data_IF_069657390905
#
_entry.id   IF_069657390905
#
_cell.length_a   1.000
_cell.length_b   1.000
_cell.length_c   1.000
_cell.angle_alpha   90.00
_cell.angle_beta   90.00
_cell.angle_gamma   90.00
#
_symmetry.space_group_name_H-M   'P 1'
#
loop_
_entity.id
_entity.type
_entity.pdbx_description
1 polymer ?
#
# COMPACT_ATOMS: atom_id res chain seq x y z
N UNK A 1 38.29 44.95 21.75
CA UNK A 1 36.85 44.04 22.10
C UNK A 1 37.15 42.92 21.20
N UNK A 2 37.48 42.23 21.08
CA UNK A 2 37.54 40.92 20.10
C UNK A 2 36.22 39.72 20.67
N UNK A 3 35.10 39.90 20.28
CA UNK A 3 34.12 38.63 20.43
C UNK A 3 34.44 37.53 19.31
N UNK A 4 34.99 36.24 19.86
CA UNK A 4 35.01 35.12 18.93
C UNK A 4 33.77 34.50 18.96
N UNK A 5 33.22 34.61 17.60
CA UNK A 5 32.01 34.11 17.45
C UNK A 5 32.20 32.41 17.45
N UNK A 6 31.70 31.68 18.26
CA UNK A 6 31.67 30.01 18.31
C UNK A 6 30.69 29.83 17.49
N UNK A 7 30.52 29.23 16.05
CA UNK A 7 29.94 28.28 15.47
C UNK A 7 29.90 26.94 16.16
N UNK A 8 28.69 26.86 16.75
CA UNK A 8 28.07 25.46 16.77
C UNK A 8 28.11 24.71 15.92
N UNK A 9 28.67 23.37 15.51
CA UNK A 9 28.96 22.47 14.88
C UNK A 9 27.81 21.67 14.55
N UNK A 10 26.89 21.80 13.52
CA UNK A 10 25.84 21.55 13.32
C UNK A 10 26.53 19.51 13.34
N UNK A 11 25.51 18.92 14.22
CA UNK A 11 25.61 17.50 14.40
C UNK A 11 25.35 16.97 12.11
N UNK A 12 26.49 16.53 12.36
CA UNK A 12 25.95 15.53 10.72
C UNK A 12 24.54 14.46 10.80
N UNK A 13 23.64 14.81 9.89
CA UNK A 13 22.86 13.74 10.34
C UNK A 13 23.25 12.35 10.34
N UNK A 14 23.01 11.64 11.66
CA UNK A 14 23.01 10.37 11.55
C UNK A 14 22.78 9.35 10.40
N UNK A 15 23.62 8.71 9.89
CA UNK A 15 23.98 7.73 8.05
C UNK A 15 22.70 6.86 8.97
N UNK A 16 21.90 6.48 8.44
CA UNK A 16 20.71 5.55 8.65
C UNK A 16 21.17 4.67 8.03
N UNK A 17 21.74 3.26 8.34
CA UNK A 17 22.18 2.21 8.13
C UNK A 17 20.93 1.02 7.99
N UNK A 18 21.00 0.64 6.21
CA UNK A 18 19.60 -0.14 6.45
C UNK A 18 20.14 -1.73 7.43
N UNK A 19 19.08 -1.58 8.23
CA UNK A 19 18.50 -3.55 8.52
C UNK A 19 18.94 -4.63 8.01
N UNK A 20 20.01 -5.53 8.39
CA UNK A 20 20.04 -6.61 6.93
C UNK A 20 18.54 -7.15 6.90
N UNK A 21 18.34 -7.93 5.47
CA UNK A 21 16.70 -8.57 5.23
C UNK A 21 16.59 -9.36 6.15
N UNK A 22 17.70 -10.36 7.00
CA UNK A 22 16.93 -10.79 7.75
C UNK A 22 16.85 -10.72 8.99
N UNK A 23 17.24 -9.39 9.34
CA UNK A 23 16.75 -8.94 10.91
C UNK A 23 15.60 -8.28 10.78
N UNK A 24 14.91 -7.81 9.71
CA UNK A 24 13.64 -7.35 9.30
C UNK A 24 12.26 -8.64 9.83
N UNK A 25 11.46 -7.93 11.00
CA UNK A 25 10.52 -8.58 11.57
C UNK A 25 10.18 -9.12 10.82
N UNK A 26 10.05 -10.60 10.16
CA UNK A 26 9.11 -11.61 9.53
C UNK A 26 7.29 -11.14 9.82
N UNK A 27 6.57 -10.79 8.67
CA UNK A 27 5.49 -11.04 8.55
C UNK A 27 4.52 -11.87 7.83
N UNK A 28 3.15 -12.52 8.45
CA UNK A 28 3.12 -13.74 7.10
C UNK A 28 2.17 -12.80 6.27
N UNK A 29 1.75 -11.76 6.06
CA UNK A 29 1.60 -11.16 4.85
C UNK A 29 2.33 -10.16 3.99
N UNK A 30 3.69 -10.08 4.63
CA UNK A 30 4.98 -9.49 3.50
C UNK A 30 5.69 -10.82 2.98
N UNK A 31 5.89 -10.59 1.98
CA UNK A 31 7.22 -11.23 1.07
C UNK A 31 7.98 -10.61 0.32
N UNK A 32 9.26 -10.25 1.16
CA UNK A 32 10.96 -9.75 0.01
C UNK A 32 11.15 -10.67 -0.89
N UNK A 33 11.06 -10.92 -1.91
CA UNK A 33 11.84 -11.48 -2.90
C UNK A 33 12.18 -10.91 -4.11
N UNK A 34 14.20 -10.59 -3.68
CA UNK A 34 14.96 -9.72 -4.46
C UNK A 34 14.55 -8.18 -4.30
N UNK A 35 14.38 -7.75 -5.29
CA UNK A 35 13.90 -6.13 -5.09
C UNK A 35 12.09 -5.72 -5.17
N UNK A 36 11.18 -6.55 -4.83
CA UNK A 36 10.03 -7.15 -5.44
C UNK A 36 8.99 -7.45 -3.47
N UNK A 37 8.87 -6.49 -3.44
CA UNK A 37 7.58 -6.61 -2.26
C UNK A 37 6.65 -7.06 -2.13
N UNK A 38 6.16 -8.28 -2.02
CA UNK A 38 4.47 -8.41 -2.11
C UNK A 38 3.94 -8.05 -0.69
N UNK A 39 2.50 -7.27 -1.05
CA UNK A 39 1.85 -7.34 0.75
C UNK A 39 0.56 -7.84 -0.15
N UNK A 40 -0.21 -8.38 1.09
CA UNK A 40 -1.04 -9.20 1.15
C UNK A 40 -2.41 -8.59 2.19
N UNK A 41 -3.26 -7.78 1.68
CA UNK A 41 -4.36 -7.36 2.73
C UNK A 41 -5.44 -8.48 2.19
N UNK A 42 -6.31 -8.66 3.24
CA UNK A 42 -7.44 -9.42 3.38
C UNK A 42 -8.49 -8.82 4.05
N UNK A 43 -9.51 -8.45 3.37
CA UNK A 43 -10.99 -8.04 4.47
C UNK A 43 -11.73 -8.98 4.60
N UNK A 44 -11.49 -10.34 4.12
CA UNK A 44 -12.61 -11.35 3.66
C UNK A 44 -12.23 -12.45 4.42
N UNK A 45 -11.39 -12.73 5.02
CA UNK A 45 -10.66 -13.78 5.83
C UNK A 45 -11.70 -13.96 7.03
N UNK A 46 -11.62 -15.50 7.31
CA UNK A 46 -12.11 -15.92 9.12
C UNK A 46 -11.40 -15.25 10.01
N UNK A 47 -11.91 -13.85 11.18
CA UNK A 47 -11.03 -13.44 12.00
C UNK A 47 -11.60 -11.85 11.68
N UNK A 48 -11.93 -11.34 10.73
CA UNK A 48 -11.88 -9.75 10.20
C UNK A 48 -12.67 -9.16 10.87
N UNK A 49 -13.32 -9.39 12.15
CA UNK A 49 -13.78 -8.08 12.76
C UNK A 49 -13.05 -7.58 14.46
N UNK A 50 -11.93 -8.57 14.43
CA UNK A 50 -11.23 -8.45 16.04
C UNK A 50 -9.86 -7.94 15.51
N UNK A 51 -9.22 -8.94 14.70
CA UNK A 51 -8.09 -8.66 14.25
C UNK A 51 -7.29 -7.55 13.43
N UNK A 52 -8.27 -6.33 12.68
CA UNK A 52 -8.21 -6.17 11.76
C UNK A 52 -7.31 -4.41 11.96
N UNK A 53 -7.92 -3.90 13.09
CA UNK A 53 -6.33 -3.04 13.60
C UNK A 53 -5.47 -3.37 14.08
N UNK A 54 -5.19 -4.86 14.52
CA UNK A 54 -3.91 -4.68 14.91
C UNK A 54 -2.76 -5.71 13.79
N UNK A 55 -3.30 -5.82 12.72
CA UNK A 55 -2.80 -5.86 11.58
C UNK A 55 -2.09 -4.94 11.08
N UNK A 56 -3.28 -4.50 10.73
CA UNK A 56 -2.67 -2.73 9.82
C UNK A 56 -1.53 -1.82 10.39
N UNK A 57 -1.59 -1.81 11.92
CA UNK A 57 -0.62 -1.25 12.64
C UNK A 57 0.57 -1.98 12.68
N UNK A 58 0.96 -2.90 12.77
CA UNK A 58 1.80 -3.98 12.67
C UNK A 58 2.85 -3.59 11.19
N UNK A 59 1.68 -4.43 10.38
CA UNK A 59 1.97 -3.61 8.82
C UNK A 59 2.66 -2.25 8.47
N UNK A 60 2.33 -1.12 9.41
CA UNK A 60 2.73 -0.05 9.01
C UNK A 60 4.11 -0.02 10.24
N UNK A 61 4.10 -0.56 10.78
CA UNK A 61 5.45 -0.28 11.74
C UNK A 61 6.80 -1.13 11.28
N UNK A 62 6.40 -1.97 10.53
CA UNK A 62 7.40 -2.65 10.08
C UNK A 62 7.92 -2.73 8.39
N UNK A 63 6.51 -1.75 7.72
CA UNK A 63 6.83 -1.64 6.10
C UNK A 63 8.33 -0.79 6.17
N UNK A 64 8.37 0.65 6.64
CA UNK A 64 9.56 1.26 6.61
C UNK A 64 11.24 0.45 6.60
N UNK A 65 11.28 -0.50 7.27
CA UNK A 65 12.38 -1.90 7.21
C UNK A 65 12.66 -1.98 6.01
N UNK A 66 11.25 -2.58 4.99
CA UNK A 66 11.63 -2.40 3.50
C UNK A 66 12.11 -1.78 2.83
N UNK A 67 12.23 -0.06 3.13
CA UNK A 67 12.10 0.57 2.09
C UNK A 67 13.66 1.15 1.13
N UNK A 68 14.48 0.46 1.83
CA UNK A 68 16.26 0.92 1.37
C UNK A 68 16.27 0.03 0.18
N UNK A 69 15.11 -1.42 0.62
CA UNK A 69 14.88 -2.85 -0.99
C UNK A 69 14.59 -2.92 -2.05
N UNK A 70 13.45 -1.87 -1.79
CA UNK A 70 12.26 -2.37 -2.66
C UNK A 70 12.32 -1.30 -3.73
N UNK A 71 12.23 -1.82 -5.02
CA UNK A 71 11.71 -1.17 -6.48
C UNK A 71 10.39 -1.05 -6.88
N UNK A 72 9.91 -2.29 -6.79
CA UNK A 72 9.14 -2.89 -6.93
C UNK A 72 7.77 -3.43 -5.62
N UNK A 73 6.76 -2.99 -5.50
CA UNK A 73 5.79 -3.18 -4.92
C UNK A 73 4.39 -4.21 -5.22
N UNK A 74 4.23 -4.97 -4.97
CA UNK A 74 2.92 -5.87 -5.42
C UNK A 74 2.06 -5.95 -4.38
N UNK A 75 0.62 -5.27 -4.44
CA UNK A 75 -0.31 -4.91 -3.58
C UNK A 75 -1.57 -5.95 -3.73
N UNK A 76 -1.49 -7.14 -3.73
CA UNK A 76 -2.77 -7.93 -3.62
C UNK A 76 -4.09 -7.86 -1.93
N UNK A 77 -5.16 -7.29 -2.89
CA UNK A 77 -6.34 -7.22 -1.81
C UNK A 77 -7.44 -7.73 -2.48
N UNK A 78 -7.82 -8.60 -1.83
CA UNK A 78 -9.26 -9.23 -1.29
C UNK A 78 -10.28 -8.31 -0.16
N UNK A 79 -10.94 -7.59 -1.05
CA UNK A 79 -11.95 -6.35 -0.48
C UNK A 79 -13.32 -7.53 -0.22
N UNK A 80 -14.01 -7.01 0.76
CA UNK A 80 -15.43 -7.49 1.25
C UNK A 80 -16.29 -6.94 -0.14
N UNK A 81 -17.33 -8.09 -0.22
CA UNK A 81 -18.59 -7.72 -0.62
C UNK A 81 -19.23 -6.41 -0.33
N UNK A 82 -19.76 -5.38 -1.00
CA UNK A 82 -19.82 -3.96 -0.61
C UNK A 82 -21.68 -4.27 0.22
N UNK A 83 -22.56 -4.94 -0.15
CA UNK A 83 -23.83 -5.08 0.52
C UNK A 83 -23.59 -6.00 1.44
N UNK A 84 -22.98 -6.20 1.96
CA UNK A 84 -22.50 -7.56 3.34
C UNK A 84 -21.94 -6.90 3.89
N UNK A 85 -21.04 -5.65 4.46
CA UNK A 85 -20.25 -4.82 4.90
C UNK A 85 -21.10 -3.36 5.32
N UNK A 86 -20.94 -3.53 6.73
CA UNK A 86 -21.16 -1.91 7.36
C UNK A 86 -20.60 -0.95 6.51
N UNK A 87 -21.36 0.65 6.39
CA UNK A 87 -20.52 1.52 5.64
C UNK A 87 -19.22 1.96 6.53
N UNK A 88 -19.36 1.81 8.07
CA UNK A 88 -17.93 2.07 8.78
C UNK A 88 -17.01 1.14 8.44
N UNK A 89 -17.07 -0.34 8.45
CA UNK A 89 -16.06 -1.15 8.21
C UNK A 89 -15.21 -0.30 6.65
N UNK A 90 -16.10 0.00 5.65
CA UNK A 90 -15.52 0.27 4.69
C UNK A 90 -14.77 1.53 4.00
N UNK A 91 -14.96 2.36 5.39
CA UNK A 91 -14.56 3.46 5.69
C UNK A 91 -13.26 3.38 6.40
N UNK A 92 -13.35 2.64 7.16
CA UNK A 92 -11.95 1.93 8.16
C UNK A 92 -10.68 1.85 6.88
N UNK A 93 -11.52 0.61 5.80
CA UNK A 93 -10.47 0.16 4.92
C UNK A 93 -9.92 1.29 4.06
N UNK A 94 -10.60 2.31 3.81
CA UNK A 94 -10.23 3.70 3.28
C UNK A 94 -9.17 4.15 3.96
N UNK A 95 -9.31 4.44 5.41
CA UNK A 95 -7.87 4.80 6.11
C UNK A 95 -6.99 3.85 6.36
N UNK A 96 -7.04 2.80 6.27
CA UNK A 96 -5.90 1.56 5.81
C UNK A 96 -5.00 1.59 4.95
N UNK A 97 -6.09 1.71 3.68
CA UNK A 97 -5.18 2.16 2.22
C UNK A 97 -4.47 3.49 2.06
N UNK A 98 -4.81 4.19 2.72
CA UNK A 98 -4.17 5.55 2.73
C UNK A 98 -3.12 5.60 3.71
N UNK A 99 -3.35 5.21 4.38
CA UNK A 99 -1.79 4.86 5.39
C UNK A 99 -0.77 4.38 4.83
N UNK A 100 -1.40 3.15 4.46
CA UNK A 100 -0.13 2.22 3.16
C UNK A 100 0.29 3.06 2.46
N UNK A 101 -0.74 4.00 1.64
CA UNK A 101 0.18 4.78 0.80
C UNK A 101 0.55 5.78 0.92
N UNK A 102 0.55 6.48 2.51
CA UNK A 102 1.13 7.33 2.72
C UNK A 102 2.56 6.68 3.20
N UNK A 103 3.16 5.60 3.59
CA UNK A 103 4.14 4.46 4.09
C UNK A 103 5.19 4.69 2.61
N UNK A 104 4.19 3.92 1.71
CA UNK A 104 5.43 3.49 0.11
C UNK A 104 5.70 4.85 -0.19
N UNK A 105 4.59 6.12 0.13
CA UNK A 105 5.30 6.73 -0.62
C UNK A 105 6.50 7.73 -0.08
N UNK A 106 7.00 7.25 0.96
CA UNK A 106 8.54 7.41 1.84
C UNK A 106 9.50 6.64 0.72
N UNK A 107 8.92 5.21 0.39
CA UNK A 107 9.95 4.79 -0.57
C UNK A 107 10.98 5.10 -1.31
N UNK A 108 12.27 6.01 -1.09
CA UNK A 108 12.69 6.56 -2.26
C UNK A 108 13.04 5.86 -3.91
N UNK A 109 13.75 4.37 -3.54
CA UNK A 109 13.69 3.19 -4.26
C UNK A 109 12.58 3.17 -5.36
N UNK A 110 11.65 3.46 -4.95
CA UNK A 110 10.52 2.88 -5.34
C UNK A 110 10.09 3.14 -6.99
N UNK A 111 9.80 2.39 -7.80
CA UNK A 111 9.71 2.72 -9.08
C UNK A 111 8.37 2.55 -9.86
N UNK A 112 7.82 1.04 -9.29
CA UNK A 112 6.29 0.76 -9.51
C UNK A 112 6.11 0.15 -8.49
N UNK A 113 4.47 0.10 -8.70
CA UNK A 113 3.43 -0.40 -7.67
C UNK A 113 2.32 -1.53 -8.78
N UNK A 114 2.31 -2.58 -8.82
CA UNK A 114 1.07 -3.64 -9.14
C UNK A 114 0.09 -3.97 -8.22
N UNK A 115 -1.13 -3.31 -8.19
CA UNK A 115 -2.26 -3.46 -7.55
C UNK A 115 -3.14 -5.02 -8.17
N UNK A 116 -3.54 -5.95 -7.53
CA UNK A 116 -3.80 -6.78 -8.18
C UNK A 116 -5.44 -7.12 -7.26
N UNK A 117 -6.45 -6.99 -7.67
CA UNK A 117 -7.63 -7.37 -6.73
C UNK A 117 -8.08 -8.45 -7.05
N UNK A 118 -8.50 -9.33 -5.52
CA UNK A 118 -9.42 -10.53 -5.75
C UNK A 118 -10.44 -10.10 -5.61
N UNK A 119 -11.64 -10.76 -6.18
CA UNK A 119 -12.54 -10.37 -6.50
C UNK A 119 -13.66 -11.74 -6.57
N UNK A 120 -14.96 -11.38 -5.98
CA UNK A 120 -15.44 -12.96 -5.38
C UNK A 120 -16.83 -13.01 -6.88
N UNK A 121 -17.59 -11.85 -6.72
CA UNK A 121 -19.03 -11.62 -7.85
C UNK A 121 -19.43 -10.11 -8.60
N UNK A 122 -18.96 -9.38 -7.40
CA UNK A 122 -19.19 -7.67 -8.03
C UNK A 122 -17.95 -6.77 -8.21
N UNK A 123 -17.47 -7.03 -9.25
CA UNK A 123 -16.23 -6.28 -9.78
C UNK A 123 -15.67 -5.09 -9.17
N UNK A 124 -16.80 -4.29 -9.85
CA UNK A 124 -16.27 -2.68 -10.01
C UNK A 124 -16.11 -2.07 -8.72
N UNK A 125 -17.60 -2.86 -7.77
CA UNK A 125 -17.26 -2.13 -5.88
C UNK A 125 -16.18 -2.78 -5.14
N UNK A 126 -16.11 -3.53 -5.70
CA UNK A 126 -15.14 -4.47 -5.21
C UNK A 126 -13.48 -4.06 -5.06
N UNK A 127 -13.12 -3.45 -6.33
CA UNK A 127 -11.96 -3.21 -6.92
C UNK A 127 -12.35 -1.32 -6.25
N UNK A 128 -12.68 -0.81 -5.70
CA UNK A 128 -12.84 0.34 -5.35
C UNK A 128 -11.46 0.68 -4.69
N UNK A 129 -11.41 0.06 -3.62
CA UNK A 129 -9.81 0.27 -2.68
C UNK A 129 -8.28 0.30 -3.70
N UNK A 130 -8.76 -0.29 -4.95
CA UNK A 130 -7.87 0.39 -5.89
C UNK A 130 -7.43 1.24 -5.94
N UNK A 131 -8.75 2.46 -5.95
CA UNK A 131 -8.52 3.57 -6.21
C UNK A 131 -7.57 4.17 -5.35
N UNK A 132 -6.57 3.80 -4.15
CA UNK A 132 -5.57 4.27 -3.47
C UNK A 132 -4.47 4.36 -4.04
N UNK A 133 -4.28 3.58 -5.28
CA UNK A 133 -3.24 3.92 -6.24
C UNK A 133 -2.87 5.03 -7.17
N UNK A 134 -3.87 5.93 -6.86
CA UNK A 134 -4.30 7.23 -7.43
C UNK A 134 -3.43 8.29 -6.06
N UNK A 135 -2.99 7.83 -5.02
CA UNK A 135 -2.32 8.70 -4.26
C UNK A 135 -1.09 8.37 -4.15
N UNK A 136 -0.16 7.18 -5.11
CA UNK A 136 0.90 7.29 -5.63
C UNK A 136 1.80 8.39 -6.17
N UNK A 137 3.31 8.76 -5.47
CA UNK A 137 3.73 9.53 -6.04
C UNK A 137 3.96 9.59 -7.55
N UNK A 138 3.80 10.95 -8.13
CA UNK A 138 3.50 10.91 -9.77
C UNK A 138 4.82 10.23 -10.71
N UNK A 139 6.16 10.11 -10.28
CA UNK A 139 7.09 9.11 -10.84
C UNK A 139 7.25 7.56 -10.95
N UNK A 140 6.21 7.09 -9.62
CA UNK A 140 5.46 5.55 -9.42
C UNK A 140 4.96 5.30 -10.45
N UNK A 141 5.05 4.21 -11.37
CA UNK A 141 4.64 3.84 -12.57
C UNK A 141 3.79 2.86 -11.61
N UNK A 142 2.15 2.80 -11.99
CA UNK A 142 0.71 2.27 -11.30
C UNK A 142 0.83 1.25 -12.58
N UNK A 143 0.42 0.10 -12.01
CA UNK A 143 -0.84 -0.80 -13.08
C UNK A 143 -1.30 -1.42 -12.37
N UNK A 144 -3.03 -2.00 -12.75
CA UNK A 144 -3.83 -2.97 -12.14
C UNK A 144 -4.17 -3.64 -12.98
N UNK A 145 -4.49 -4.91 -11.99
CA UNK A 145 -5.32 -6.27 -12.39
C UNK A 145 -6.37 -6.87 -11.57
N UNK A 146 -7.36 -7.67 -11.78
CA UNK A 146 -8.22 -8.26 -11.01
C UNK A 146 -8.37 -9.93 -11.34
N UNK A 147 -8.78 -10.20 -10.44
CA UNK A 147 -8.71 -11.60 -10.56
C UNK A 147 -10.29 -12.25 -10.20
N UNK A 148 -10.63 -13.19 -10.93
CA UNK A 148 -12.49 -13.57 -9.92
C UNK A 148 -11.68 -15.35 -10.43
N UNK A 149 -12.31 -15.46 -8.95
CA UNK A 149 -11.94 -16.92 -8.62
C UNK A 149 -12.22 -18.13 -9.55
N UNK A 150 -11.32 -18.83 -10.07
CA UNK A 150 -11.44 -19.35 -11.10
C UNK A 150 -11.22 -19.20 -12.52
N UNK A 151 -10.58 -18.04 -13.10
CA UNK A 151 -10.89 -17.24 -13.94
C UNK A 151 -9.33 -16.37 -13.96
N UNK A 152 -8.60 -16.32 -15.42
CA UNK A 152 -7.30 -15.21 -15.36
C UNK A 152 -7.39 -14.41 -15.48
N UNK A 153 -6.40 -13.54 -14.65
CA UNK A 153 -6.09 -11.91 -14.68
C UNK A 153 -6.74 -11.41 -15.55
N UNK A 154 -7.29 -10.47 -15.65
CA UNK A 154 -7.61 -9.58 -16.25
C UNK A 154 -6.86 -8.21 -15.81
N UNK A 155 -6.12 -7.75 -16.94
CA UNK A 155 -5.25 -6.29 -16.71
C UNK A 155 -6.25 -5.20 -17.38
N UNK A 156 -6.37 -4.26 -16.06
CA UNK A 156 -7.02 -2.75 -17.00
C UNK A 156 -5.89 -1.67 -17.52
N UNK A 157 -6.44 -2.08 -18.62
CA UNK A 157 -5.66 -0.26 -19.29
C UNK A 157 -5.62 0.76 -18.74
N UNK A 158 -4.61 1.52 -19.09
CA UNK A 158 -4.73 3.31 -18.77
C UNK A 158 -5.88 3.80 -19.07
N UNK A 159 -6.07 3.62 -20.29
CA UNK A 159 -7.37 4.50 -21.10
C UNK A 159 -8.87 3.67 -20.95
N UNK A 160 -8.90 2.52 -19.70
CA UNK A 160 -10.33 1.77 -19.45
C UNK A 160 -11.15 2.57 -19.18
N UNK A 161 -12.31 2.53 -19.40
CA UNK A 161 -13.30 3.48 -18.17
C UNK A 161 -13.46 3.09 -16.51
N UNK A 162 -12.88 1.77 -16.48
CA UNK A 162 -12.97 1.22 -15.38
C UNK A 162 -11.42 2.31 -14.99
N UNK A 163 -10.68 2.71 -14.82
CA UNK A 163 -9.36 3.30 -14.73
C UNK A 163 -10.13 4.75 -14.58
N UNK A 164 -10.64 5.28 -15.26
CA UNK A 164 -11.33 6.46 -15.37
C UNK A 164 -11.99 6.43 -14.21
N UNK A 165 -13.05 5.48 -13.78
CA UNK A 165 -13.77 5.50 -12.93
C UNK A 165 -13.30 5.44 -11.31
N UNK A 166 -12.59 4.64 -11.42
CA UNK A 166 -11.60 4.20 -10.16
C UNK A 166 -10.79 5.54 -9.93
N UNK A 167 -10.29 6.63 -10.49
CA UNK A 167 -10.09 7.97 -10.72
C UNK A 167 -11.09 9.05 -9.79
N UNK A 168 -12.38 8.95 -10.29
CA UNK A 168 -13.61 9.51 -9.84
C UNK A 168 -13.70 9.04 -8.38
N UNK A 169 -13.13 7.64 -7.91
CA UNK A 169 -13.22 7.51 -6.26
C UNK A 169 -12.41 7.51 -5.66
N UNK A 170 -11.60 7.96 -6.30
CA UNK A 170 -10.37 8.67 -5.44
C UNK A 170 -10.08 9.85 -5.19
N UNK A 171 -11.21 10.64 -6.00
CA UNK A 171 -11.52 12.28 -6.09
C UNK A 171 -12.39 12.00 -4.70
N UNK A 172 -13.29 11.32 -4.92
CA UNK A 172 -14.81 11.47 -3.89
C UNK A 172 -14.34 11.06 -2.61
N UNK A 173 -13.67 9.84 -2.67
CA UNK A 173 -13.66 8.98 -1.31
C UNK A 173 -12.04 9.07 -0.73
N UNK A 174 -11.00 9.80 -1.50
CA UNK A 174 -9.72 9.37 -0.69
C UNK A 174 -9.17 10.93 -0.75
N UNK A 175 -9.74 11.84 -1.28
CA UNK A 175 -9.12 13.13 -1.27
C UNK A 175 -10.05 13.81 0.10
#
# INVERSE_FOLDING_TARGET
MGSKNRRAVQAAPSEFIPKHTSEITAHPKIVLTGNILTLTIDYCGPGSTIEKSTSIESFLSILPDYAPYVKILQLSIHAGIPHMEPPSVYTSHIADMKSIVGEINKFKKLEQVRVRMLVDYCSFPQMKLAAAMFGLRQEVQRSLQYVVKGEEPVRVEQEDHTMRRLFGVWRKEFL
#
